data_IF_404988625909
#
_entry.id   IF_404988625909
#
_cell.length_a   1.000
_cell.length_b   1.000
_cell.length_c   1.000
_cell.angle_alpha   90.00
_cell.angle_beta   90.00
_cell.angle_gamma   90.00
#
_symmetry.space_group_name_H-M   'P 1'
#
loop_
_entity.id
_entity.type
_entity.pdbx_description
1 polymer ?
#
# COMPACT_ATOMS: atom_id res chain seq x y z
N UNK A 1 -0.73 8.55 -12.89
CA UNK A 1 -1.13 10.35 -13.69
C UNK A 1 -2.35 9.99 -14.50
N UNK A 2 -2.24 8.95 -15.35
CA UNK A 2 -3.74 8.89 -16.05
C UNK A 2 -5.00 8.67 -15.38
N UNK A 3 -5.61 8.60 -14.08
CA UNK A 3 -6.63 8.24 -13.50
C UNK A 3 -6.61 9.56 -12.70
N UNK A 4 -6.03 10.62 -12.50
CA UNK A 4 -6.22 11.76 -11.88
C UNK A 4 -6.46 12.95 -12.96
N UNK A 5 -6.41 12.97 -14.26
CA UNK A 5 -6.89 13.72 -15.18
C UNK A 5 -8.11 13.10 -15.85
N UNK A 6 -8.73 11.55 -15.55
CA UNK A 6 -9.50 10.96 -16.35
C UNK A 6 -10.80 11.45 -15.71
N UNK A 7 -11.06 11.86 -14.36
CA UNK A 7 -11.83 12.51 -13.54
C UNK A 7 -12.58 14.39 -14.37
N UNK A 8 -11.53 15.36 -14.12
CA UNK A 8 -11.28 16.34 -15.02
C UNK A 8 -11.56 16.56 -16.63
N UNK A 9 -10.99 15.59 -16.94
CA UNK A 9 -11.36 15.17 -18.70
C UNK A 9 -13.26 14.62 -19.10
N UNK A 10 -13.02 14.16 -17.75
CA UNK A 10 -14.53 13.04 -18.38
C UNK A 10 -15.73 14.35 -18.09
N UNK A 11 -15.32 15.38 -16.94
CA UNK A 11 -16.65 16.44 -16.38
C UNK A 11 -15.96 17.44 -17.47
N UNK A 12 -15.11 17.94 -17.92
CA UNK A 12 -14.74 18.52 -19.35
C UNK A 12 -15.91 18.23 -20.21
N UNK A 13 -15.22 16.74 -20.66
CA UNK A 13 -15.94 16.43 -21.98
C UNK A 13 -17.83 16.59 -21.71
N UNK A 14 -18.32 15.89 -20.63
CA UNK A 14 -19.63 16.08 -20.20
C UNK A 14 -20.03 17.41 -20.49
N UNK A 15 -19.48 18.56 -19.95
CA UNK A 15 -20.05 20.43 -19.91
C UNK A 15 -19.79 20.54 -21.93
N UNK A 16 -18.76 19.71 -22.59
CA UNK A 16 -18.89 19.94 -23.74
C UNK A 16 -20.38 19.43 -24.51
N UNK A 17 -21.04 18.75 -24.09
CA UNK A 17 -22.35 17.98 -24.55
C UNK A 17 -23.35 18.85 -24.38
N UNK A 18 -23.36 19.08 -22.95
CA UNK A 18 -24.22 19.84 -21.93
C UNK A 18 -24.19 20.87 -21.09
N UNK A 19 -23.79 21.93 -21.55
CA UNK A 19 -23.59 23.00 -20.54
C UNK A 19 -23.83 23.68 -19.43
N UNK A 20 -23.77 23.35 -18.27
CA UNK A 20 -24.06 24.02 -16.83
C UNK A 20 -24.37 25.36 -16.95
N UNK A 21 -23.88 25.69 -17.74
CA UNK A 21 -23.57 27.50 -18.03
C UNK A 21 -23.22 28.37 -16.61
N UNK A 22 -22.52 27.60 -15.59
CA UNK A 22 -21.82 27.99 -14.30
C UNK A 22 -20.40 27.77 -14.29
N UNK A 23 -19.85 28.40 -13.46
CA UNK A 23 -18.43 28.35 -13.04
C UNK A 23 -17.63 26.77 -12.89
N UNK A 24 -17.26 26.29 -14.10
CA UNK A 24 -16.87 24.92 -13.82
C UNK A 24 -14.97 24.62 -13.12
N UNK A 25 -14.89 26.07 -12.83
CA UNK A 25 -13.48 25.95 -12.35
C UNK A 25 -13.08 24.99 -10.74
N UNK A 26 -14.83 25.36 -9.40
CA UNK A 26 -14.57 24.55 -8.41
C UNK A 26 -14.75 23.15 -8.54
N UNK A 27 -15.85 22.53 -9.58
CA UNK A 27 -16.01 21.34 -10.68
C UNK A 27 -14.67 20.75 -10.84
N UNK A 28 -14.06 21.43 -11.14
CA UNK A 28 -12.57 20.85 -11.77
C UNK A 28 -11.56 20.69 -10.84
N UNK A 29 -11.43 21.48 -9.55
CA UNK A 29 -10.89 21.28 -8.05
C UNK A 29 -11.21 19.99 -7.44
N UNK A 30 -12.48 19.93 -7.63
CA UNK A 30 -13.30 18.80 -6.79
C UNK A 30 -12.90 17.30 -7.87
N UNK A 31 -13.07 17.16 -8.79
CA UNK A 31 -12.96 16.12 -10.19
C UNK A 31 -11.60 15.66 -9.99
N UNK A 32 -10.72 16.99 -9.61
CA UNK A 32 -9.07 16.44 -9.59
C UNK A 32 -8.45 15.92 -8.41
N UNK A 33 -8.93 16.24 -7.58
CA UNK A 33 -9.09 15.42 -5.43
C UNK A 33 -9.32 14.06 -6.49
N UNK A 34 -10.65 14.10 -6.78
CA UNK A 34 -11.10 12.72 -6.54
C UNK A 34 -10.63 11.86 -7.88
N UNK A 35 -10.02 12.09 -8.72
CA UNK A 35 -9.06 11.34 -9.96
C UNK A 35 -8.22 11.01 -8.99
N UNK A 36 -6.93 12.11 -7.88
CA UNK A 36 -5.83 11.52 -7.44
C UNK A 36 -6.34 10.79 -6.36
N UNK A 37 -7.41 11.27 -5.33
CA UNK A 37 -7.56 9.89 -4.60
C UNK A 37 -8.08 8.45 -4.76
N UNK A 38 -8.31 8.27 -5.83
CA UNK A 38 -8.98 7.28 -6.51
C UNK A 38 -7.58 6.68 -7.37
N UNK A 39 -6.67 7.41 -8.40
CA UNK A 39 -5.62 6.58 -8.61
C UNK A 39 -4.63 5.99 -7.55
N UNK A 40 -4.22 7.32 -6.63
CA UNK A 40 -3.93 6.31 -5.20
C UNK A 40 -4.03 5.42 -4.79
N UNK A 41 -4.99 5.36 -4.19
CA UNK A 41 -5.77 3.54 -4.03
C UNK A 41 -6.01 2.71 -5.42
N UNK A 42 -6.09 2.85 -6.12
CA UNK A 42 -5.33 1.77 -7.10
C UNK A 42 -4.19 1.80 -7.46
N UNK A 43 -3.45 2.33 -7.43
CA UNK A 43 -1.74 2.30 -7.22
C UNK A 43 -1.57 1.45 -6.31
N UNK A 44 -1.94 1.95 -5.08
CA UNK A 44 -1.64 0.99 -3.98
C UNK A 44 -2.29 -0.25 -3.66
N UNK A 45 -3.50 -0.73 -4.34
CA UNK A 45 -3.70 -1.74 -4.29
C UNK A 45 -3.19 -2.76 -5.31
N UNK A 46 -2.48 -2.43 -6.60
CA UNK A 46 -2.38 -2.89 -7.38
C UNK A 46 -0.25 -3.18 -6.93
N UNK A 47 0.03 -2.45 -6.14
CA UNK A 47 1.25 -2.68 -5.67
C UNK A 47 1.29 -3.59 -4.31
N UNK A 48 -0.44 -3.62 -3.56
CA UNK A 48 0.00 -4.98 -2.55
C UNK A 48 -0.27 -6.17 -3.56
N UNK A 49 -0.66 -5.99 -4.10
CA UNK A 49 -1.25 -7.71 -5.08
C UNK A 49 0.27 -8.17 -5.62
N UNK A 50 1.02 -7.43 -5.86
CA UNK A 50 2.80 -8.06 -6.09
C UNK A 50 2.93 -8.22 -5.03
N UNK A 51 2.51 -7.86 -3.52
CA UNK A 51 3.25 -7.82 -2.65
C UNK A 51 2.64 -9.41 -1.94
N UNK A 52 2.05 -9.69 -2.19
CA UNK A 52 0.73 -11.05 -2.02
C UNK A 52 1.46 -11.86 -3.11
N UNK A 53 2.24 -12.19 -3.68
CA UNK A 53 1.86 -12.45 -5.37
C UNK A 53 0.95 -12.91 -6.31
N UNK A 54 -0.15 -12.55 -5.90
CA UNK A 54 -1.15 -12.38 -6.93
C UNK A 54 -0.87 -11.75 -8.48
N UNK A 55 0.35 -11.04 -8.62
CA UNK A 55 0.54 -10.91 -9.77
C UNK A 55 2.20 -11.07 -9.99
N UNK A 56 3.21 -10.51 -11.13
CA UNK A 56 4.24 -10.39 -11.33
C UNK A 56 5.00 -10.00 -10.34
N UNK A 57 5.87 -10.14 -9.55
CA UNK A 57 6.24 -9.75 -8.47
C UNK A 57 8.05 -10.03 -8.30
N UNK A 58 8.75 -10.19 -9.91
CA UNK A 58 9.95 -10.79 -9.65
C UNK A 58 10.97 -9.95 -9.08
N UNK A 59 10.91 -8.47 -9.72
CA UNK A 59 11.78 -7.52 -9.43
C UNK A 59 11.43 -7.09 -7.37
N UNK A 60 9.93 -7.36 -7.40
CA UNK A 60 9.93 -6.67 -5.94
C UNK A 60 10.43 -7.90 -5.04
N UNK A 61 10.35 -9.41 -5.13
CA UNK A 61 10.97 -10.15 -4.49
C UNK A 61 12.60 -9.53 -4.47
N UNK A 62 13.18 -9.61 -5.56
CA UNK A 62 14.59 -9.05 -5.55
C UNK A 62 14.94 -8.15 -4.36
N UNK A 63 14.21 -7.07 -4.68
CA UNK A 63 14.33 -6.01 -3.92
C UNK A 63 14.29 -5.96 -2.60
N UNK A 64 13.15 -6.59 -1.88
CA UNK A 64 12.65 -7.34 -0.50
C UNK A 64 13.94 -7.87 -0.25
N UNK A 65 14.56 -9.41 -0.59
CA UNK A 65 15.47 -10.27 -0.35
C UNK A 65 16.98 -9.04 -0.48
N UNK A 66 17.57 -8.07 -1.04
CA UNK A 66 18.86 -7.42 -1.02
C UNK A 66 18.41 -6.48 0.65
N UNK A 67 16.80 -5.95 0.53
CA UNK A 67 16.67 -4.57 1.82
C UNK A 67 17.06 -6.03 3.44
N UNK A 68 16.26 -6.93 2.83
CA UNK A 68 16.21 -7.75 4.38
C UNK A 68 17.17 -8.40 4.82
N UNK A 69 17.81 -9.14 3.86
CA UNK A 69 19.19 -9.81 3.93
C UNK A 69 20.39 -8.37 4.60
N UNK A 70 20.38 -7.33 4.15
CA UNK A 70 21.10 -5.75 4.44
C UNK A 70 20.97 -5.83 5.81
N UNK A 71 19.78 -5.68 6.07
CA UNK A 71 19.34 -5.49 8.06
C UNK A 71 19.64 -6.86 8.73
N UNK A 72 19.22 -7.66 7.84
CA UNK A 72 19.93 -9.09 8.81
C UNK A 72 21.24 -9.02 9.34
N UNK A 73 21.96 -8.48 8.26
CA UNK A 73 23.43 -8.55 8.10
C UNK A 73 24.15 -7.71 9.52
N UNK A 74 23.05 -6.37 9.17
CA UNK A 74 23.56 -5.13 9.98
C UNK A 74 22.87 -5.37 11.60
N UNK A 75 22.50 -6.84 11.97
CA UNK A 75 21.59 -7.00 13.26
C UNK A 75 20.39 -5.95 13.42
N UNK A 76 19.65 -5.66 12.34
CA UNK A 76 18.78 -4.76 12.68
C UNK A 76 17.34 -5.78 12.68
N UNK A 77 16.08 -5.01 13.11
CA UNK A 77 14.81 -5.79 12.97
C UNK A 77 14.32 -5.76 11.27
N UNK A 78 14.13 -7.19 10.59
CA UNK A 78 13.70 -7.24 9.20
C UNK A 78 12.06 -6.06 9.03
N UNK A 79 11.53 -6.43 9.59
CA UNK A 79 10.69 -5.21 9.16
C UNK A 79 10.62 -3.76 10.41
N UNK A 80 11.27 -3.35 11.03
CA UNK A 80 11.73 -2.37 11.59
C UNK A 80 10.86 -2.67 13.09
N UNK A 81 11.23 -1.41 14.14
CA UNK A 81 10.85 -1.51 15.31
C UNK A 81 9.49 -0.36 14.97
N UNK A 82 9.16 -0.67 16.28
CA UNK A 82 7.55 -0.54 16.84
C UNK A 82 7.33 -0.37 18.12
N UNK A 83 6.73 1.29 18.41
CA UNK A 83 6.82 1.59 19.87
C UNK A 83 5.36 1.04 20.44
N UNK A 84 4.37 0.23 20.16
CA UNK A 84 3.69 -0.87 20.24
C UNK A 84 4.04 -1.98 21.18
N UNK A 85 3.36 -2.31 21.68
CA UNK A 85 3.45 -3.51 22.44
C UNK A 85 3.08 -5.08 21.72
N UNK A 86 3.37 -6.39 21.26
CA UNK A 86 2.92 -7.25 20.99
C UNK A 86 1.98 -7.69 20.63
N UNK A 87 1.10 -7.17 21.52
CA UNK A 87 -0.62 -7.48 21.37
C UNK A 87 -1.27 -6.23 20.71
N UNK A 88 -0.55 -4.82 20.83
CA UNK A 88 -1.15 -4.15 20.06
C UNK A 88 -0.91 -4.27 18.45
N UNK A 89 0.44 -4.59 18.20
CA UNK A 89 0.81 -5.10 16.92
C UNK A 89 0.14 -6.13 16.04
N UNK A 90 -0.61 -7.48 17.05
CA UNK A 90 -1.47 -7.80 16.65
C UNK A 90 -2.59 -7.92 16.16
N UNK A 91 -3.04 -6.51 16.97
CA UNK A 91 -4.55 -5.95 16.72
C UNK A 91 -4.35 -5.28 15.08
N UNK A 92 -2.88 -4.34 15.26
CA UNK A 92 -3.01 -3.67 14.15
C UNK A 92 -2.99 -5.06 12.50
N UNK A 93 -2.17 -5.49 13.04
CA UNK A 93 -1.99 -6.32 11.80
C UNK A 93 -3.12 -7.17 11.50
N UNK A 94 -4.32 -7.21 12.18
CA UNK A 94 -5.75 -8.39 12.10
C UNK A 94 -6.57 -6.79 11.30
N UNK A 95 -6.51 -5.69 12.04
CA UNK A 95 -7.07 -4.64 11.30
C UNK A 95 -6.51 -4.32 9.77
N UNK A 96 -5.34 -4.67 9.67
CA UNK A 96 -4.73 -4.06 8.44
C UNK A 96 -4.44 -4.70 7.31
N UNK A 97 -4.39 -6.38 7.49
CA UNK A 97 -4.64 -7.71 6.80
C UNK A 97 -5.77 -7.35 5.74
N UNK A 98 -5.20 -8.01 4.79
CA UNK A 98 -6.33 -7.40 3.37
C UNK A 98 -6.91 -6.27 3.36
N UNK A 99 -6.71 -5.29 4.06
CA UNK A 99 -7.61 -4.26 4.10
C UNK A 99 -7.63 -3.34 2.30
N UNK A 100 -7.12 -3.58 1.58
CA UNK A 100 -7.30 -3.11 0.50
C UNK A 100 -7.76 -3.64 -0.58
N UNK A 101 -8.38 -4.72 -0.16
CA UNK A 101 -9.42 -5.36 -1.13
C UNK A 101 -11.26 -4.66 -0.77
N UNK A 102 -11.04 -3.53 0.58
CA UNK A 102 -12.19 -2.92 1.07
C UNK A 102 -11.85 -1.53 0.62
N UNK A 103 -11.42 -0.87 -0.13
CA UNK A 103 -11.02 0.39 -0.38
C UNK A 103 -12.55 1.26 -0.80
N UNK A 104 -13.56 0.56 -1.48
CA UNK A 104 -14.60 0.79 -1.58
C UNK A 104 -15.60 1.70 -0.05
N UNK A 105 -15.03 0.47 0.81
CA UNK A 105 -15.81 1.11 2.10
C UNK A 105 -15.37 1.81 2.97
N UNK A 106 -13.68 1.62 3.29
CA UNK A 106 -12.62 1.81 4.51
C UNK A 106 -10.90 2.79 3.16
N UNK A 107 -11.20 3.02 4.03
CA UNK A 107 -9.16 3.48 3.60
C UNK A 107 -8.36 3.16 4.35
N UNK A 108 -7.96 1.66 5.04
CA UNK A 108 -7.14 1.67 5.92
C UNK A 108 -5.94 0.99 4.98
N UNK A 109 -4.81 1.40 5.47
CA UNK A 109 -3.88 1.12 5.63
C UNK A 109 -3.29 0.55 6.56
N UNK A 110 -1.45 -0.41 6.65
CA UNK A 110 -0.90 -0.89 7.70
C UNK A 110 0.28 0.71 8.07
N UNK A 111 0.68 1.09 9.09
CA UNK A 111 0.79 2.41 9.40
C UNK A 111 1.81 1.71 10.98
N UNK A 112 1.90 0.26 10.95
CA UNK A 112 2.98 0.10 12.28
C UNK A 112 3.45 -1.53 11.80
N UNK A 113 4.64 -1.38 12.54
CA UNK A 113 5.82 -2.40 11.83
C UNK A 113 5.50 -3.47 12.80
N UNK A 114 5.14 -4.42 12.51
CA UNK A 114 4.74 -5.73 13.38
C UNK A 114 5.28 -6.97 12.85
N UNK A 115 5.52 -8.03 13.35
CA UNK A 115 6.33 -9.05 12.72
C UNK A 115 5.72 -9.94 11.76
N UNK A 116 4.39 -9.68 11.77
CA UNK A 116 3.70 -10.64 11.15
C UNK A 116 3.03 -9.99 9.37
N UNK A 117 4.46 -11.20 8.62
CA UNK A 117 3.85 -10.77 7.38
C UNK A 117 4.16 -12.09 6.13
N UNK A 118 4.14 -13.42 7.23
CA UNK A 118 3.67 -14.40 6.40
C UNK A 118 4.89 -14.94 5.44
N UNK A 119 6.22 -14.79 5.39
CA UNK A 119 7.37 -15.09 5.61
C UNK A 119 8.18 -15.98 6.57
N UNK A 120 8.93 -16.53 6.25
CA UNK A 120 9.74 -17.18 7.21
C UNK A 120 11.47 -16.49 7.21
N UNK A 121 11.82 -16.11 8.01
CA UNK A 121 12.77 -14.81 8.46
C UNK A 121 14.35 -15.45 8.20
N UNK A 122 14.03 -16.95 8.21
CA UNK A 122 15.38 -17.77 7.72
C UNK A 122 16.07 -17.20 6.21
N UNK A 123 15.44 -17.20 5.38
CA UNK A 123 15.62 -16.88 4.00
C UNK A 123 16.95 -15.99 3.95
N UNK A 124 16.28 -15.07 4.57
CA UNK A 124 17.35 -13.93 4.66
C UNK A 124 18.64 -14.14 5.81
N UNK A 125 18.61 -15.01 6.20
CA UNK A 125 19.97 -15.10 7.16
C UNK A 125 19.82 -15.59 8.65
N UNK A 126 18.57 -14.58 8.93
CA UNK A 126 18.36 -14.58 10.32
C UNK A 126 18.03 -16.07 11.06
N UNK A 127 19.33 -15.98 12.36
CA UNK A 127 19.52 -17.60 12.76
C UNK A 127 18.40 -17.67 14.04
N UNK A 128 17.38 -18.58 13.62
CA UNK A 128 16.41 -18.65 14.77
C UNK A 128 17.00 -18.72 16.23
N UNK A 129 16.47 -18.11 16.79
CA UNK A 129 16.79 -18.02 19.07
C UNK A 129 16.87 -19.59 18.99
N UNK A 130 15.66 -20.51 18.24
CA UNK A 130 15.19 -21.94 18.53
C UNK A 130 16.31 -23.19 18.23
N UNK A 131 17.75 -21.99 17.85
CA UNK A 131 19.22 -23.55 17.38
C UNK A 131 20.08 -23.34 18.63
N UNK A 132 19.92 -22.35 19.82
CA UNK A 132 20.70 -21.73 21.04
C UNK A 132 20.55 -22.55 22.29
N UNK A 133 19.59 -23.79 22.14
CA UNK A 133 19.65 -24.33 23.38
C UNK A 133 19.55 -26.23 22.87
#
# INVERSE_FOLDING_TARGET
AGGTAAAPALLYAMERVDPSRGNLRPAMKVALTIGFAGSFLLAYQRSTFRFWGWTENSREQAKDFAELSKRAQEGKPLYGESDLDGHLQGVAYRNSAYSQLKFCQSFLFNLVNHPHHGTDPAKYGVKSETSAS
#
